data_IF_033176725439
#
_entry.id   IF_033176725439
#
_cell.length_a   1.000
_cell.length_b   1.000
_cell.length_c   1.000
_cell.angle_alpha   90.00
_cell.angle_beta   90.00
_cell.angle_gamma   90.00
#
_symmetry.space_group_name_H-M   'P 1'
#
loop_
_entity.id
_entity.type
_entity.pdbx_description
1 polymer ?
#
# COMPACT_ATOMS: atom_id res chain seq x y z
N UNK A 1 -1.52 14.90 -0.07
CA UNK A 1 -1.66 13.95 -0.24
C UNK A 1 -2.94 13.03 0.22
N UNK A 2 -3.83 12.48 0.15
CA UNK A 2 -4.47 11.73 0.83
C UNK A 2 -4.48 10.08 0.64
N UNK A 3 -4.21 9.38 1.63
CA UNK A 3 -3.56 7.58 1.42
C UNK A 3 -4.37 7.26 2.25
N UNK A 4 -5.24 6.10 1.21
CA UNK A 4 -6.24 5.12 1.84
C UNK A 4 -5.52 4.08 2.62
N UNK A 5 -6.12 3.60 3.93
CA UNK A 5 -5.53 2.34 4.88
C UNK A 5 -6.34 1.00 4.46
N UNK A 6 -6.42 -0.03 4.78
CA UNK A 6 -7.08 -0.98 4.90
C UNK A 6 -6.33 -1.91 5.64
N UNK A 7 -6.62 -2.59 6.49
CA UNK A 7 -6.42 -4.33 7.00
C UNK A 7 -7.35 -5.14 7.38
N UNK A 8 -6.60 -5.85 7.71
CA UNK A 8 -7.38 -6.98 8.73
C UNK A 8 -7.38 -7.25 10.14
N UNK A 9 -7.86 -7.91 10.97
CA UNK A 9 -7.90 -8.30 12.35
C UNK A 9 -6.09 -8.47 12.82
N UNK A 10 -5.87 -9.03 11.91
CA UNK A 10 -3.93 -9.91 12.44
C UNK A 10 -3.02 -8.14 12.16
N UNK A 11 -3.38 -6.59 11.56
CA UNK A 11 -3.04 -5.79 11.28
C UNK A 11 -3.01 -4.67 12.05
N UNK A 12 -4.49 -4.50 12.50
CA UNK A 12 -5.25 -3.21 12.83
C UNK A 12 -4.55 -2.56 13.55
N UNK A 13 -3.58 -2.96 14.74
CA UNK A 13 -3.08 -2.70 16.03
C UNK A 13 -1.75 -1.60 15.01
N UNK A 14 -0.80 -2.10 14.27
CA UNK A 14 0.05 -2.06 12.85
C UNK A 14 -0.45 -0.46 12.38
N UNK A 15 -1.89 -0.85 11.38
CA UNK A 15 -2.84 0.33 10.70
C UNK A 15 -2.48 1.37 11.83
N UNK A 16 -3.09 1.23 13.00
CA UNK A 16 -3.47 2.32 13.46
C UNK A 16 -2.12 3.27 13.93
N UNK A 17 -1.20 2.82 14.24
CA UNK A 17 0.43 3.53 13.99
C UNK A 17 0.44 3.79 13.10
N UNK A 18 0.62 3.57 11.66
CA UNK A 18 1.13 3.96 10.11
C UNK A 18 -0.03 4.70 9.96
N UNK A 19 -1.27 5.18 10.61
CA UNK A 19 -2.61 6.41 9.99
C UNK A 19 -1.78 7.54 11.18
N UNK A 20 -1.79 7.02 12.69
CA UNK A 20 -1.09 8.33 13.15
C UNK A 20 0.24 8.72 12.91
N UNK A 21 0.98 8.13 12.93
CA UNK A 21 2.43 8.37 11.82
C UNK A 21 2.48 9.46 10.64
N UNK A 22 1.05 9.10 9.61
CA UNK A 22 1.11 9.87 8.57
C UNK A 22 0.47 10.89 8.70
N UNK A 23 -0.75 10.82 10.01
CA UNK A 23 -1.39 12.54 10.24
C UNK A 23 -0.36 12.84 10.80
N UNK A 24 0.38 13.04 11.48
CA UNK A 24 1.73 13.56 12.20
C UNK A 24 2.49 13.98 11.09
N UNK A 25 2.79 13.25 10.05
CA UNK A 25 3.51 14.01 9.04
C UNK A 25 2.84 15.16 7.82
N UNK A 26 1.53 15.27 8.38
CA UNK A 26 0.47 16.05 7.97
C UNK A 26 0.12 15.83 6.09
N UNK A 27 -0.36 14.28 6.04
CA UNK A 27 -1.13 13.49 5.18
C UNK A 27 -2.70 13.49 5.79
N UNK A 28 -3.13 13.38 5.07
CA UNK A 28 -4.84 12.98 5.36
C UNK A 28 -4.71 11.62 5.24
N UNK A 29 -5.52 10.83 5.79
CA UNK A 29 -5.54 9.65 6.14
C UNK A 29 -7.49 9.26 5.70
N UNK A 30 -7.64 8.60 4.83
CA UNK A 30 -9.04 7.33 4.64
C UNK A 30 -8.89 5.85 5.39
N UNK A 31 -9.55 6.02 6.61
CA UNK A 31 -9.63 4.96 7.44
C UNK A 31 -10.21 3.78 6.84
N UNK A 32 -10.31 2.81 5.88
CA UNK A 32 -11.36 1.77 5.15
C UNK A 32 -11.24 0.34 6.25
N UNK A 33 -10.61 0.55 7.79
CA UNK A 33 -10.96 -0.91 8.30
C UNK A 33 -9.20 -1.90 7.84
N UNK A 34 -9.66 -2.80 9.06
CA UNK A 34 -10.87 -3.23 9.97
C UNK A 34 -10.11 -2.33 11.71
N UNK A 35 -11.02 -1.65 12.32
CA UNK A 35 -10.50 -1.34 13.57
C UNK A 35 -10.46 -2.33 14.91
N UNK A 36 -10.60 -3.63 14.89
CA UNK A 36 -10.89 -4.41 16.12
C UNK A 36 -10.69 -5.92 15.78
N UNK A 37 -10.42 -6.61 16.76
CA UNK A 37 -9.61 -7.95 16.82
C UNK A 37 -10.35 -9.14 16.30
N UNK A 38 -11.92 -8.79 16.08
CA UNK A 38 -12.89 -9.76 15.52
C UNK A 38 -12.11 -10.28 14.41
N UNK A 39 -12.30 -11.79 14.25
CA UNK A 39 -11.74 -11.91 12.57
C UNK A 39 -12.93 -11.84 11.34
N UNK A 40 -12.33 -11.24 10.31
CA UNK A 40 -12.77 -10.98 9.24
C UNK A 40 -11.96 -10.93 8.01
N UNK A 41 -12.52 -10.64 6.57
CA UNK A 41 -11.86 -11.59 5.39
C UNK A 41 -11.04 -10.12 4.92
N UNK A 42 -9.53 -10.02 4.54
CA UNK A 42 -8.78 -9.45 4.09
C UNK A 42 -9.11 -8.65 3.01
N UNK A 43 -10.05 -9.68 2.18
CA UNK A 43 -10.10 -9.28 0.42
C UNK A 43 -11.06 -7.87 0.91
N UNK A 44 -11.87 -7.47 1.62
CA UNK A 44 -13.25 -7.07 1.90
C UNK A 44 -12.38 -5.45 2.20
N UNK A 45 -11.39 -4.96 2.82
CA UNK A 45 -10.41 -3.84 3.37
C UNK A 45 -10.02 -3.71 2.10
N UNK A 46 -9.00 -4.77 1.72
CA UNK A 46 -7.82 -4.50 0.73
C UNK A 46 -8.82 -4.05 -0.61
N UNK A 47 -9.57 -4.51 -1.18
CA UNK A 47 -10.19 -4.24 -1.76
C UNK A 47 -10.58 -2.51 -2.06
N UNK A 48 -11.54 -2.63 -0.93
CA UNK A 48 -12.08 -0.69 -0.19
C UNK A 48 -10.73 0.37 -0.86
N UNK A 49 -9.64 -0.08 -0.19
CA UNK A 49 -8.78 0.90 -0.12
C UNK A 49 -8.18 0.95 -1.45
N UNK A 50 -8.42 -0.03 -2.31
CA UNK A 50 -7.15 -0.13 -3.70
C UNK A 50 -8.30 0.68 -4.32
N UNK A 51 -9.96 0.28 -3.99
CA UNK A 51 -10.74 1.02 -5.46
C UNK A 51 -10.74 2.36 -5.00
N UNK A 52 -10.35 3.04 -4.22
CA UNK A 52 -10.45 4.21 -3.49
C UNK A 52 -8.91 4.86 -4.32
N UNK A 53 -7.82 4.26 -4.59
CA UNK A 53 -6.80 4.50 -5.37
C UNK A 53 -7.12 4.50 -6.51
N UNK A 54 -7.61 3.59 -6.99
CA UNK A 54 -7.71 3.03 -8.51
C UNK A 54 -9.31 4.06 -8.64
N UNK A 55 -9.93 4.88 -8.20
CA UNK A 55 -10.89 5.90 -8.55
C UNK A 55 -10.20 7.52 -8.54
N UNK A 56 -8.84 8.02 -7.96
CA UNK A 56 -8.95 8.35 -7.44
C UNK A 56 -8.94 9.52 -6.39
N UNK A 57 -9.72 9.02 -5.36
CA UNK A 57 -10.45 9.29 -4.18
C UNK A 57 -9.38 10.02 -3.35
N UNK A 58 -8.05 8.93 -3.25
CA UNK A 58 -6.65 8.67 -2.97
C UNK A 58 -5.90 8.76 -3.38
N UNK A 59 -4.58 9.47 -3.69
CA UNK A 59 -3.67 9.17 -4.35
C UNK A 59 -2.74 8.23 -3.98
N UNK A 60 -2.13 7.62 -3.22
CA UNK A 60 -1.84 6.11 -2.52
C UNK A 60 -2.78 4.97 -1.52
N UNK A 61 -2.20 4.39 -1.69
CA UNK A 61 -2.75 3.06 -0.32
C UNK A 61 -1.82 1.91 0.12
N UNK A 62 -2.08 2.16 1.66
CA UNK A 62 -1.74 1.06 2.40
C UNK A 62 -2.52 -0.06 2.49
N UNK A 63 -2.11 -1.31 2.47
CA UNK A 63 -2.81 -2.33 2.83
C UNK A 63 -2.12 -3.16 3.96
N UNK A 64 -2.60 -3.93 4.74
CA UNK A 64 -1.64 -4.51 6.15
C UNK A 64 -2.63 -5.68 6.55
N UNK A 65 -1.76 -7.23 6.46
CA UNK A 65 -2.58 -8.11 7.47
C UNK A 65 -1.26 -8.60 8.10
N UNK A 66 -1.16 -10.17 8.41
CA UNK A 66 -0.31 -10.61 8.80
C UNK A 66 0.96 -10.86 8.13
N UNK A 67 0.69 -11.32 7.03
CA UNK A 67 2.07 -11.49 6.20
C UNK A 67 2.05 -10.54 5.52
N UNK A 68 1.21 -9.83 4.66
CA UNK A 68 1.02 -8.47 3.81
C UNK A 68 0.92 -9.01 2.26
N UNK A 69 0.55 -11.02 2.56
CA UNK A 69 0.48 -11.46 0.95
C UNK A 69 -0.60 -11.50 0.56
N UNK A 70 -1.81 -11.81 0.98
CA UNK A 70 -3.17 -11.72 0.68
C UNK A 70 -3.66 -10.38 0.43
N UNK A 71 -3.36 -9.43 1.32
CA UNK A 71 -4.19 -7.77 1.03
C UNK A 71 -3.11 -7.51 -0.24
N UNK A 72 -2.03 -7.77 -0.59
CA UNK A 72 -0.99 -7.13 -1.55
C UNK A 72 -2.11 -7.84 -3.13
N UNK A 73 -1.91 -9.50 -3.02
CA UNK A 73 -2.59 -10.15 -4.17
C UNK A 73 -4.03 -9.66 -4.46
N UNK A 74 -4.92 -9.07 -3.37
CA UNK A 74 -6.06 -8.09 -3.19
C UNK A 74 -6.34 -7.00 -4.32
N UNK A 75 -4.96 -6.38 -3.49
CA UNK A 75 -5.34 -5.07 -3.98
C UNK A 75 -4.62 -5.11 -5.58
N UNK A 76 -3.79 -6.37 -5.96
CA UNK A 76 -3.49 -5.96 -7.30
C UNK A 76 -4.47 -6.89 -8.29
N UNK A 77 -5.52 -7.30 -7.72
CA UNK A 77 -6.53 -7.50 -9.12
C UNK A 77 -7.52 -6.46 -8.93
N UNK A 78 -6.88 -5.53 -8.97
CA UNK A 78 -7.74 -4.28 -8.96
C UNK A 78 -7.64 -3.48 -10.18
N UNK A 79 -8.03 -3.34 -11.11
CA UNK A 79 -7.67 -2.49 -12.34
C UNK A 79 -6.73 -1.25 -11.89
N UNK A 80 -5.91 -1.02 -12.04
CA UNK A 80 -5.16 0.53 -11.90
C UNK A 80 -4.17 0.32 -10.42
N UNK A 81 -3.83 -0.46 -10.23
CA UNK A 81 -3.06 -0.66 -8.80
C UNK A 81 -2.08 -1.45 -9.35
N UNK A 82 -0.68 -1.14 -8.77
CA UNK A 82 0.65 -1.15 -8.55
C UNK A 82 0.77 -1.60 -6.99
N UNK A 83 0.92 -2.89 -6.47
CA UNK A 83 1.03 -2.84 -5.06
C UNK A 83 2.23 -3.70 -4.79
N UNK A 84 3.18 -3.02 -4.19
CA UNK A 84 4.16 -3.50 -3.69
C UNK A 84 3.92 -4.32 -2.29
N UNK A 85 4.59 -5.30 -1.98
CA UNK A 85 4.44 -6.26 -0.84
C UNK A 85 6.29 -5.70 -0.31
N UNK A 86 6.27 -4.85 0.37
CA UNK A 86 7.63 -4.86 1.28
C UNK A 86 7.77 -4.88 2.66
N UNK A 87 9.20 -5.34 2.92
CA UNK A 87 9.53 -5.55 4.03
C UNK A 87 11.22 -5.21 4.66
N UNK A 88 11.15 -4.18 3.58
CA UNK A 88 13.02 -3.50 3.91
C UNK A 88 12.59 -1.77 3.42
N UNK A 89 13.28 -1.40 3.55
CA UNK A 89 13.48 -0.19 3.30
C UNK A 89 14.20 0.30 1.58
N UNK A 90 14.85 -0.71 1.07
CA UNK A 90 15.35 -0.29 -0.30
C UNK A 90 14.20 -0.83 -1.01
N UNK A 91 13.83 -1.96 -0.98
CA UNK A 91 12.66 -2.45 -2.02
C UNK A 91 11.53 -1.39 -1.99
N UNK A 92 11.51 -0.50 -0.85
CA UNK A 92 10.28 0.64 -0.78
C UNK A 92 11.19 1.35 -1.64
N UNK A 93 12.33 2.34 -1.58
CA UNK A 93 12.85 3.08 -2.35
C UNK A 93 12.68 3.43 -4.06
N UNK A 94 12.98 1.53 -4.42
CA UNK A 94 13.38 1.14 -5.64
C UNK A 94 11.94 0.76 -6.29
N UNK A 95 11.10 0.27 -5.73
CA UNK A 95 9.72 0.00 -6.00
C UNK A 95 8.73 1.94 -6.72
N UNK A 96 9.16 2.47 -5.75
CA UNK A 96 8.40 4.03 -6.10
C UNK A 96 9.25 4.52 -7.44
N UNK A 97 10.86 4.52 -7.53
CA UNK A 97 11.51 5.04 -8.28
C UNK A 97 11.88 4.12 -9.74
N UNK A 98 10.93 2.66 -9.70
CA UNK A 98 10.85 2.05 -11.09
C UNK A 98 9.76 1.32 -11.27
N UNK A 99 8.96 0.79 -10.31
CA UNK A 99 7.25 1.23 -10.59
C UNK A 99 6.35 2.07 -10.46
N UNK A 100 6.70 2.91 -9.93
CA UNK A 100 5.87 3.85 -10.00
C UNK A 100 4.36 3.34 -9.11
N UNK A 101 4.35 2.37 -8.12
CA UNK A 101 3.51 2.02 -7.10
C UNK A 101 2.75 2.73 -6.32
N UNK A 102 1.92 2.74 -6.76
CA UNK A 102 0.48 2.76 -6.09
C UNK A 102 -0.23 2.86 -4.74
N UNK A 103 0.27 1.52 -4.57
CA UNK A 103 -0.12 0.91 -3.20
C UNK A 103 1.21 0.34 -2.56
N UNK A 104 1.21 0.04 -1.45
CA UNK A 104 1.89 -0.82 -0.77
C UNK A 104 1.47 -1.40 0.65
N UNK A 105 2.26 -2.83 0.66
CA UNK A 105 1.80 -3.90 1.44
C UNK A 105 2.43 -4.08 2.80
N UNK A 106 2.11 -4.31 3.75
CA UNK A 106 3.15 -4.73 4.94
C UNK A 106 2.78 -6.12 5.76
N UNK A 107 3.23 -7.11 6.41
CA UNK A 107 2.64 -7.76 7.44
C UNK A 107 3.66 -7.42 8.30
N UNK A 108 2.31 -7.54 9.65
CA UNK A 108 2.51 -7.26 10.79
C UNK A 108 2.94 -8.05 11.62
N UNK A 109 2.85 -9.05 11.27
CA UNK A 109 3.54 -10.31 11.81
C UNK A 109 5.12 -10.71 11.32
N UNK A 110 5.67 -9.84 9.65
CA UNK A 110 6.98 -9.76 9.61
C UNK A 110 7.67 -8.61 9.73
N UNK A 111 7.21 -7.67 9.89
CA UNK A 111 8.06 -6.36 9.83
C UNK A 111 8.09 -6.01 11.56
N UNK A 112 8.53 -5.13 12.49
CA UNK A 112 8.62 -4.56 13.37
C UNK A 112 8.05 -3.08 13.41
N UNK A 113 7.38 -2.53 14.09
CA UNK A 113 6.91 -0.90 14.16
C UNK A 113 8.06 -0.39 13.73
N UNK A 114 9.15 -0.10 14.46
CA UNK A 114 9.89 1.13 13.34
C UNK A 114 10.28 0.90 12.37
N UNK A 115 10.86 -0.64 11.87
CA UNK A 115 11.04 -1.22 10.64
C UNK A 115 9.85 -0.38 9.54
N UNK A 116 8.94 -0.69 10.04
CA UNK A 116 7.40 -0.67 9.39
C UNK A 116 7.40 0.82 8.70
N UNK A 117 6.83 1.28 9.94
CA UNK A 117 6.90 3.00 9.75
C UNK A 117 8.43 4.04 9.07
N UNK A 118 9.62 3.21 9.40
CA UNK A 118 10.66 3.94 7.65
C UNK A 118 10.42 3.23 6.44
N UNK A 119 9.77 1.95 6.64
CA UNK A 119 9.53 1.37 4.94
C UNK A 119 7.96 2.41 4.07
N UNK A 120 7.33 2.61 5.12
CA UNK A 120 6.17 3.93 5.20
C UNK A 120 6.50 5.00 4.45
N UNK A 121 7.47 5.77 5.55
CA UNK A 121 8.04 7.11 5.07
C UNK A 121 8.74 7.37 3.89
N UNK A 122 9.90 6.24 3.70
CA UNK A 122 10.85 5.79 2.12
C UNK A 122 9.63 5.42 1.14
N UNK A 123 9.00 5.39 0.96
CA UNK A 123 7.87 4.60 0.31
C UNK A 123 7.20 6.19 0.11
N UNK A 124 6.66 6.59 0.63
CA UNK A 124 5.62 7.71 0.36
C UNK A 124 6.38 8.97 -0.10
N UNK A 125 7.79 9.09 0.29
CA UNK A 125 8.44 10.52 0.33
C UNK A 125 8.98 10.05 -1.15
N UNK A 126 9.46 9.20 -1.75
CA UNK A 126 10.51 8.75 -3.19
C UNK A 126 9.51 8.67 -4.03
N UNK A 127 9.71 9.93 -5.14
CA UNK A 127 9.11 10.08 -6.67
C UNK A 127 9.15 9.03 -7.52
N UNK A 128 8.69 9.35 -8.46
CA UNK A 128 8.72 8.16 -9.85
C UNK A 128 10.07 8.42 -10.26
N UNK A 129 10.90 8.30 -11.01
CA UNK A 129 12.66 8.72 -11.54
C UNK A 129 11.82 9.42 -12.57
N UNK A 130 10.89 8.72 -13.76
CA UNK A 130 10.47 9.35 -14.58
C UNK A 130 11.56 8.95 -15.82
N UNK A 131 12.04 8.29 -15.89
CA UNK A 131 12.96 7.29 -16.69
C UNK A 131 11.74 6.80 -18.07
N UNK A 132 12.20 6.91 -19.00
CA UNK A 132 11.41 6.37 -20.08
C UNK A 132 12.13 4.94 -20.22
N UNK A 133 12.60 4.23 -19.44
CA UNK A 133 12.72 2.91 -19.90
C UNK A 133 11.83 2.32 -18.77
N UNK A 134 11.85 3.18 -17.51
CA UNK A 134 10.72 2.54 -16.32
C UNK A 134 9.13 2.84 -16.82
N UNK A 135 8.99 4.06 -17.54
CA UNK A 135 7.91 4.25 -18.08
C UNK A 135 7.35 3.12 -18.90
N UNK A 136 8.44 2.93 -19.90
CA UNK A 136 7.78 1.66 -20.59
C UNK A 136 7.93 0.19 -20.61
N UNK A 137 8.20 -0.22 -18.89
CA UNK A 137 8.16 -1.31 -18.50
C UNK A 137 6.47 -1.26 -17.78
N UNK A 138 6.46 -0.21 -16.91
CA UNK A 138 5.12 -0.23 -16.23
C UNK A 138 3.64 -0.30 -17.28
N UNK A 139 4.48 0.63 -18.63
CA UNK A 139 3.24 0.60 -19.88
C UNK A 139 2.60 -0.53 -20.33
N UNK A 140 3.90 -1.72 -19.93
CA UNK A 140 3.63 -3.15 -20.37
C UNK A 140 3.02 -3.96 -19.09
N UNK A 141 3.42 -3.97 -18.42
CA UNK A 141 2.41 -4.42 -17.04
C UNK A 141 1.35 -4.18 -17.03
N UNK A 142 0.77 -2.70 -16.82
CA UNK A 142 -0.69 -2.54 -17.41
C UNK A 142 -1.52 -2.43 -18.23
N UNK A 143 -0.88 -2.62 -19.61
CA UNK A 143 -1.88 -3.28 -20.56
C UNK A 143 -2.21 -4.74 -20.30
N UNK A 144 -1.54 -5.81 -19.49
CA UNK A 144 -2.13 -6.91 -19.05
C UNK A 144 -3.22 -6.75 -18.75
N UNK A 145 -3.76 -5.53 -18.13
CA UNK A 145 -5.00 -5.60 -17.55
C UNK A 145 -6.30 -5.72 -19.02
N UNK A 146 -6.07 -5.28 -20.03
CA UNK A 146 -6.97 -5.43 -21.36
C UNK A 146 -6.46 -6.25 -21.46
N UNK A 147 -6.09 -7.81 -21.52
CA UNK A 147 -5.97 -8.65 -22.19
C UNK A 147 -7.58 -9.59 -21.79
#
# INVERSE_FOLDING_TARGET
MKIALGCDHGAYLLKNKVADHLRKAGYKVVDFGTNGPESCDYPDFAAAAARAVASGECEKGIVLCTTGIGVSITANKVKGIRCALLSDVLSAKMTRLHNDTNMMALGAGIVGENLALEIVDTWVSTPFSGEPRHQRRIDKVMALEKE
#
